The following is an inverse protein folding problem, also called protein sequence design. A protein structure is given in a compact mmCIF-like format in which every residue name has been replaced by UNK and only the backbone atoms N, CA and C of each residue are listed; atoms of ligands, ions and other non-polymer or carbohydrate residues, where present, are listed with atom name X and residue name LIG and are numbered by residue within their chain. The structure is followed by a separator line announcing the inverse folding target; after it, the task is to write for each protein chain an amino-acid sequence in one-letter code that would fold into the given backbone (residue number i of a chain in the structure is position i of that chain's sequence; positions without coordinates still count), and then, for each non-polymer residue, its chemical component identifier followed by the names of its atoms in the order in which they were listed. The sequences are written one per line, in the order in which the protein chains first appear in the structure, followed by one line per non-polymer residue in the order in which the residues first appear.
data_IF_117179653238
#
_entry.id   IF_117179653238
#
_cell.length_a   1.000
_cell.length_b   1.000
_cell.length_c   1.000
_cell.angle_alpha   90.00
_cell.angle_beta   90.00
_cell.angle_gamma   90.00
#
_symmetry.space_group_name_H-M   'P 1'
#
loop_
_entity.id
_entity.type
_entity.pdbx_description
1 polymer ?
#
# COMPACT_ATOMS: atom_id res chain seq x y z
N UNK A 1 13.74 18.32 17.87
CA UNK A 1 13.74 16.72 17.60
C UNK A 1 13.89 16.31 16.12
N UNK A 2 14.36 15.77 16.04
CA UNK A 2 14.74 15.03 14.59
C UNK A 2 13.41 15.29 13.96
N UNK A 3 13.50 15.39 12.04
CA UNK A 3 12.62 15.93 11.65
C UNK A 3 11.64 14.80 11.54
N UNK A 4 10.26 14.73 11.22
CA UNK A 4 9.54 13.69 10.90
C UNK A 4 9.43 12.92 9.67
N UNK A 5 9.57 11.60 9.47
CA UNK A 5 9.27 10.88 8.32
C UNK A 5 7.43 10.55 8.09
N UNK A 6 7.25 10.67 6.82
CA UNK A 6 5.88 10.48 6.19
C UNK A 6 6.46 9.36 5.48
N UNK A 7 6.25 7.69 5.99
CA UNK A 7 6.36 6.55 4.99
C UNK A 7 5.18 6.29 3.76
N UNK A 8 3.97 7.18 3.68
CA UNK A 8 3.22 6.82 3.05
C UNK A 8 2.42 8.24 2.40
N UNK A 9 3.16 8.48 1.78
CA UNK A 9 2.56 9.56 0.06
C UNK A 9 2.01 9.41 -1.28
N UNK A 10 1.53 10.36 -2.09
CA UNK A 10 1.00 9.78 -3.12
C UNK A 10 1.46 11.43 -3.52
N UNK A 11 2.31 11.40 -4.42
CA UNK A 11 2.59 12.79 -4.73
C UNK A 11 3.24 13.05 -6.44
N UNK A 12 2.11 13.84 -7.01
CA UNK A 12 1.58 14.11 -8.56
C UNK A 12 1.44 11.97 -9.11
N UNK A 13 0.70 11.54 -8.23
CA UNK A 13 -0.19 10.52 -8.28
C UNK A 13 -1.26 10.11 -9.52
N UNK A 14 -0.94 9.71 -10.42
CA UNK A 14 -2.09 9.25 -11.54
C UNK A 14 -3.13 8.53 -11.08
N UNK A 15 -4.18 8.78 -10.56
CA UNK A 15 -5.11 8.46 -10.48
C UNK A 15 -7.08 8.73 -11.05
N UNK A 16 -7.73 7.37 -11.24
CA UNK A 16 -8.99 7.81 -12.17
C UNK A 16 -8.86 9.05 -13.11
N UNK A 17 -8.01 9.08 -13.77
CA UNK A 17 -7.86 9.97 -15.16
C UNK A 17 -7.95 11.41 -14.71
N UNK A 18 -6.97 11.51 -13.68
CA UNK A 18 -6.61 12.75 -13.03
C UNK A 18 -5.23 12.27 -12.27
N UNK A 19 -4.64 13.22 -11.49
CA UNK A 19 -3.48 13.56 -10.96
C UNK A 19 -3.44 14.05 -9.69
N UNK A 20 -2.80 13.65 -9.06
CA UNK A 20 -2.76 14.28 -7.36
C UNK A 20 -2.62 15.78 -7.51
N UNK A 21 -3.20 16.79 -6.72
CA UNK A 21 -2.73 17.94 -7.33
C UNK A 21 -1.40 18.45 -6.68
N UNK A 22 -0.80 17.93 -5.47
CA UNK A 22 0.37 17.93 -4.95
C UNK A 22 1.56 17.00 -5.68
N UNK A 23 2.84 17.72 -6.08
CA UNK A 23 3.87 17.46 -7.17
C UNK A 23 5.01 17.01 -5.81
N UNK A 24 6.08 16.49 -5.97
CA UNK A 24 7.14 16.67 -5.49
C UNK A 24 7.58 18.08 -4.89
N UNK A 25 7.52 18.71 -5.49
CA UNK A 25 7.63 20.28 -5.16
C UNK A 25 6.85 20.92 -4.12
N UNK A 26 5.60 20.43 -4.15
CA UNK A 26 4.45 21.20 -3.44
C UNK A 26 4.65 20.28 -2.22
N UNK A 27 4.03 19.16 -2.33
CA UNK A 27 4.00 18.35 -1.58
C UNK A 27 4.86 18.39 -0.04
N UNK A 28 6.36 18.33 -0.89
CA UNK A 28 7.54 18.68 -0.27
C UNK A 28 8.22 19.63 1.04
N UNK A 29 7.27 20.82 0.17
CA UNK A 29 6.88 22.04 0.65
C UNK A 29 6.56 22.21 1.97
N UNK A 30 5.09 21.53 1.75
CA UNK A 30 3.82 21.54 3.02
C UNK A 30 5.02 20.60 3.87
N UNK A 31 5.20 19.20 3.49
CA UNK A 31 6.15 18.50 4.86
C UNK A 31 6.98 19.36 5.18
N UNK A 32 8.02 19.82 4.98
CA UNK A 32 9.13 20.51 5.63
C UNK A 32 8.22 22.14 6.83
N UNK A 33 7.14 22.22 6.00
CA UNK A 33 6.45 23.53 6.84
C UNK A 33 5.90 22.72 7.40
N UNK A 34 5.54 21.88 8.03
CA UNK A 34 4.77 20.87 9.12
C UNK A 34 6.22 20.48 9.63
N UNK A 35 7.42 20.45 9.57
CA UNK A 35 8.18 19.64 10.37
C UNK A 35 8.29 18.36 10.05
N UNK A 36 8.18 17.59 8.60
CA UNK A 36 8.73 16.39 8.14
C UNK A 36 9.38 16.88 7.41
N UNK A 37 10.70 15.76 7.30
CA UNK A 37 11.92 16.20 6.67
C UNK A 37 12.34 14.64 5.68
N UNK A 38 11.50 13.91 5.35
CA UNK A 38 11.59 13.00 4.97
C UNK A 38 10.26 12.32 4.18
N UNK A 39 9.96 11.72 2.93
CA UNK A 39 8.83 11.12 2.90
C UNK A 39 8.93 9.45 2.09
N UNK A 40 8.43 8.58 1.78
CA UNK A 40 8.26 7.53 1.14
C UNK A 40 7.18 7.47 0.27
N UNK A 41 7.41 7.46 -1.19
CA UNK A 41 5.85 7.34 -1.99
C UNK A 41 5.79 5.94 -2.58
N UNK A 42 4.90 5.63 -2.83
CA UNK A 42 4.23 4.51 -3.73
C UNK A 42 4.39 4.41 -5.12
N UNK A 43 5.64 3.55 -5.70
CA UNK A 43 5.77 3.96 -7.44
C UNK A 43 4.88 2.71 -7.84
N UNK A 44 4.01 3.25 -9.17
CA UNK A 44 2.97 2.05 -9.53
C UNK A 44 3.60 2.17 -10.85
N UNK A 45 3.47 -0.07 -10.82
CA UNK A 45 4.20 0.07 -11.80
C UNK A 45 3.65 0.33 -13.94
N UNK A 46 4.47 0.48 -14.64
CA UNK A 46 3.76 1.32 -15.90
C UNK A 46 3.73 -0.63 -17.01
N UNK A 47 2.26 -0.67 -16.78
CA UNK A 47 1.85 -1.70 -17.92
C UNK A 47 2.29 -3.46 -17.07
N UNK A 48 2.47 -3.63 -15.68
CA UNK A 48 3.27 -4.35 -14.96
C UNK A 48 4.77 -4.46 -14.68
N UNK A 49 5.22 -3.08 -15.78
CA UNK A 49 7.06 -3.51 -15.42
C UNK A 49 7.37 -2.28 -14.03
N UNK A 50 7.87 -2.82 -12.83
CA UNK A 50 8.28 -2.05 -12.13
C UNK A 50 9.52 -1.34 -12.42
N UNK A 51 10.38 -1.24 -13.13
CA UNK A 51 11.59 -0.82 -13.95
C UNK A 51 11.35 0.76 -14.43
N UNK A 52 9.99 0.08 -15.40
CA UNK A 52 9.39 1.89 -16.35
C UNK A 52 8.66 2.12 -15.16
N UNK A 53 7.69 1.97 -13.85
CA UNK A 53 7.22 2.43 -13.36
C UNK A 53 8.29 3.52 -12.03
N UNK A 54 9.26 3.08 -11.59
CA UNK A 54 10.51 3.51 -11.03
C UNK A 54 10.85 4.69 -11.56
N UNK A 55 11.21 4.18 -13.18
CA UNK A 55 11.83 5.63 -14.28
C UNK A 55 10.65 6.61 -14.48
N UNK A 56 9.36 6.84 -14.02
CA UNK A 56 8.22 7.38 -14.28
C UNK A 56 8.65 8.12 -12.55
N UNK A 57 8.78 7.46 -11.94
CA UNK A 57 8.70 8.32 -10.47
C UNK A 57 10.32 9.12 -10.11
N UNK A 58 10.87 8.36 -10.47
CA UNK A 58 12.36 9.42 -10.68
C UNK A 58 12.21 10.32 -11.44
N UNK A 59 11.54 10.61 -12.09
CA UNK A 59 11.26 11.81 -13.70
C UNK A 59 10.44 12.84 -12.95
N UNK A 60 9.74 12.25 -12.08
CA UNK A 60 8.75 13.08 -10.86
C UNK A 60 9.52 13.76 -9.81
N UNK A 61 10.19 12.88 -9.42
CA UNK A 61 11.04 13.57 -8.21
C UNK A 61 12.43 14.54 -8.40
N UNK A 62 12.21 14.76 -9.76
CA UNK A 62 13.50 15.46 -10.16
C UNK A 62 13.05 17.02 -9.61
N UNK A 63 11.98 17.31 -9.27
CA UNK A 63 11.38 18.69 -8.53
C UNK A 63 11.65 18.97 -7.03
N UNK A 64 11.79 17.63 -6.21
CA UNK A 64 11.69 17.42 -4.89
C UNK A 64 13.04 18.23 -4.56
N UNK A 65 12.40 18.88 -2.86
CA UNK A 65 13.07 19.70 -2.68
C UNK A 65 13.46 19.10 -0.88
N UNK A 66 13.08 17.73 -0.38
CA UNK A 66 13.50 16.89 0.55
C UNK A 66 13.87 15.40 0.15
N UNK A 67 14.44 14.96 0.97
CA UNK A 67 14.99 13.61 0.93
C UNK A 67 13.86 12.58 0.59
N UNK A 68 13.84 12.02 0.36
CA UNK A 68 12.64 10.80 -0.12
C UNK A 68 13.25 9.68 -0.56
N UNK A 69 12.05 8.38 -0.42
CA UNK A 69 12.18 7.20 -0.95
C UNK A 69 11.38 6.61 -1.74
N UNK A 70 10.95 4.80 -2.04
CA UNK A 70 10.09 4.88 -2.87
C UNK A 70 9.99 3.04 -1.94
N UNK A 71 8.46 2.71 -1.66
CA UNK A 71 7.79 1.36 -2.10
C UNK A 71 7.63 1.18 -3.88
N UNK A 72 7.14 -0.35 -3.85
CA UNK A 72 6.78 -0.71 -5.08
C UNK A 72 5.93 -1.21 -5.38
N UNK A 73 4.85 -0.64 -6.03
CA UNK A 73 3.48 -1.64 -6.08
C UNK A 73 3.34 -2.77 -6.46
N UNK A 74 2.81 -3.65 -6.36
CA UNK A 74 2.70 -5.00 -6.84
C UNK A 74 1.33 -5.41 -7.31
N UNK A 75 0.99 -4.97 -8.32
CA UNK A 75 -0.12 -5.54 -9.21
C UNK A 75 -0.80 -6.73 -9.82
N UNK A 76 0.50 -7.36 -10.06
CA UNK A 76 0.66 -8.77 -10.73
C UNK A 76 1.96 -9.58 -10.46
N UNK A 77 1.93 -10.90 -10.13
CA UNK A 77 3.04 -12.28 -9.76
C UNK A 77 3.21 -13.01 -10.88
N UNK A 78 4.64 -12.59 -11.74
CA UNK A 78 4.99 -13.82 -12.57
C UNK A 78 6.72 -14.07 -12.70
N UNK A 79 7.54 -14.30 -13.40
CA UNK A 79 8.80 -14.60 -12.70
C UNK A 79 9.33 -13.72 -13.59
N UNK A 80 8.72 -12.21 -14.46
CA UNK A 80 9.57 -11.30 -14.68
C UNK A 80 9.09 -10.48 -13.38
N UNK A 81 8.49 -10.02 -12.95
CA UNK A 81 8.05 -9.29 -11.80
C UNK A 81 8.87 -9.92 -10.29
N UNK A 82 9.37 -11.39 -9.89
CA UNK A 82 10.07 -12.08 -9.26
C UNK A 82 11.32 -11.58 -9.36
N UNK A 83 11.81 -11.18 -10.60
CA UNK A 83 13.20 -10.99 -10.90
C UNK A 83 13.23 -9.54 -11.12
N UNK A 84 12.27 -8.35 -11.03
CA UNK A 84 12.30 -6.86 -10.66
C UNK A 84 12.13 -7.02 -9.52
N UNK A 85 11.67 -7.25 -8.49
CA UNK A 85 11.92 -7.11 -7.17
C UNK A 85 13.54 -7.42 -6.49
N UNK A 86 13.97 -8.32 -7.45
CA UNK A 86 15.22 -8.50 -6.93
C UNK A 86 16.12 -7.49 -7.22
N UNK A 87 16.02 -6.85 -8.44
CA UNK A 87 16.76 -5.33 -8.96
C UNK A 87 16.20 -4.17 -8.38
N UNK A 88 15.01 -4.22 -7.93
CA UNK A 88 14.51 -3.34 -6.98
C UNK A 88 15.53 -3.09 -5.77
N UNK A 89 15.22 -4.12 -5.35
CA UNK A 89 15.91 -4.60 -3.41
C UNK A 89 17.53 -3.97 -3.71
N UNK A 90 18.04 -5.17 -4.91
CA UNK A 90 20.01 -5.29 -4.77
C UNK A 90 20.45 -3.97 -5.55
N UNK A 91 20.09 -3.31 -6.61
CA UNK A 91 20.39 -2.13 -7.18
C UNK A 91 19.90 -0.82 -7.14
N UNK A 92 18.58 -1.21 -6.78
CA UNK A 92 17.69 0.37 -6.76
C UNK A 92 17.44 0.73 -5.39
N UNK A 93 17.71 -0.38 -4.29
CA UNK A 93 17.37 0.62 -2.68
C UNK A 93 16.43 0.21 -2.30
N UNK A 94 15.30 -0.46 -3.49
CA UNK A 94 13.68 -0.22 -2.49
C UNK A 94 13.36 -1.50 -1.85
N UNK A 95 13.27 -1.57 -0.45
CA UNK A 95 13.27 -3.25 -0.02
C UNK A 95 11.67 -3.56 0.78
N UNK A 96 10.56 -2.59 0.44
CA UNK A 96 9.51 -2.53 0.79
C UNK A 96 8.30 -2.71 -0.69
N UNK A 97 7.15 -3.61 -0.37
CA UNK A 97 6.64 -4.08 -1.47
C UNK A 97 5.13 -4.28 -1.04
N UNK A 98 4.38 -3.68 -2.20
CA UNK A 98 3.02 -3.29 -1.54
C UNK A 98 1.59 -4.08 -2.23
N UNK A 99 1.00 -4.99 -1.69
CA UNK A 99 0.14 -5.65 -2.20
C UNK A 99 -1.47 -4.69 -2.14
N UNK A 100 -2.67 -4.87 -2.89
CA UNK A 100 -4.04 -4.32 -2.73
C UNK A 100 -4.60 -5.67 -2.45
N UNK A 101 -5.24 -5.48 -2.19
CA UNK A 101 -6.51 -6.57 -1.20
C UNK A 101 -7.79 -6.02 -1.83
N UNK A 102 -8.19 -4.78 -2.09
CA UNK A 102 -8.96 -4.17 -2.88
C UNK A 102 -8.57 -3.22 -4.18
N UNK A 103 -9.70 -2.91 -4.89
CA UNK A 103 -9.22 -2.22 -6.32
C UNK A 103 -9.54 -3.41 -7.36
N UNK A 104 -10.71 -4.09 -7.04
CA UNK A 104 -10.97 -5.35 -7.55
C UNK A 104 -10.76 -4.71 -9.52
N UNK A 105 -10.29 -5.43 -10.24
CA UNK A 105 -9.73 -5.44 -11.66
C UNK A 105 -9.26 -4.54 -12.51
N UNK A 106 -8.64 -3.71 -10.99
CA UNK A 106 -7.44 -2.66 -11.43
C UNK A 106 -5.66 -3.41 -10.50
N UNK A 107 -6.03 -3.09 -9.14
CA UNK A 107 -5.00 -3.42 -8.45
C UNK A 107 -5.18 -4.67 -8.07
N UNK A 108 -6.27 -4.90 -7.27
CA UNK A 108 -5.87 -6.37 -6.46
C UNK A 108 -5.71 -7.45 -6.87
N UNK A 109 -4.74 -8.00 -5.89
CA UNK A 109 -4.06 -9.68 -6.27
C UNK A 109 -5.06 -10.60 -4.92
N UNK A 110 -5.02 -11.80 -5.92
CA UNK A 110 -5.74 -12.82 -4.72
C UNK A 110 -4.76 -13.43 -4.08
N UNK A 111 -5.60 -14.32 -2.88
CA UNK A 111 -4.61 -14.84 -2.15
C UNK A 111 -2.97 -15.94 -2.70
N UNK A 112 -3.12 -16.51 -3.96
CA UNK A 112 -2.45 -17.22 -4.64
C UNK A 112 -1.41 -16.10 -5.11
N UNK A 113 -1.75 -14.73 -5.48
CA UNK A 113 -0.58 -14.11 -6.10
C UNK A 113 0.11 -13.35 -4.92
N UNK A 114 -0.76 -12.99 -3.86
CA UNK A 114 -0.15 -12.59 -2.72
C UNK A 114 0.72 -13.37 -1.79
N UNK A 115 0.63 -14.70 -1.34
CA UNK A 115 1.25 -16.21 -1.36
C UNK A 115 2.75 -15.72 -1.90
N UNK A 116 2.85 -15.60 -3.46
CA UNK A 116 3.56 -15.87 -3.76
C UNK A 116 4.84 -14.45 -4.04
N UNK A 117 3.97 -12.99 -3.57
CA UNK A 117 4.54 -11.93 -3.21
C UNK A 117 5.27 -12.43 -1.50
N UNK A 118 4.73 -12.64 -1.16
CA UNK A 118 5.18 -12.80 0.31
C UNK A 118 6.44 -13.68 0.57
N UNK A 119 6.64 -14.84 -0.15
CA UNK A 119 7.49 -15.54 -0.31
C UNK A 119 8.70 -14.92 -0.69
N UNK A 120 8.61 -14.07 -1.93
CA UNK A 120 9.78 -13.76 -2.12
C UNK A 120 10.11 -12.02 -1.94
N UNK A 121 8.95 -11.39 -0.83
CA UNK A 121 9.91 -10.63 0.40
C UNK A 121 10.12 -10.71 1.01
N UNK A 122 10.02 -12.25 1.87
CA UNK A 122 10.72 -13.01 2.92
C UNK A 122 12.57 -13.20 2.25
N UNK A 123 12.70 -14.20 0.85
CA UNK A 123 13.45 -14.25 0.50
C UNK A 123 14.40 -13.47 -0.01
N UNK A 124 14.05 -12.25 -0.62
CA UNK A 124 14.73 -10.71 -0.50
C UNK A 124 15.29 -10.18 0.84
N UNK A 125 14.29 -10.61 1.85
CA UNK A 125 14.74 -9.80 3.00
C UNK A 125 13.94 -7.99 3.41
N UNK A 126 12.68 -8.44 2.57
CA UNK A 126 12.08 -7.22 1.75
C UNK A 126 10.65 -7.17 3.02
N UNK A 127 9.83 -5.94 3.21
CA UNK A 127 9.28 -5.69 3.96
C UNK A 127 7.63 -5.87 2.83
N UNK A 128 6.56 -6.88 3.38
CA UNK A 128 5.60 -6.74 2.61
C UNK A 128 4.37 -5.57 3.33
N UNK A 129 4.04 -5.27 2.52
CA UNK A 129 2.58 -3.79 2.57
C UNK A 129 1.54 -4.54 2.07
N UNK A 130 0.59 -4.14 2.89
CA UNK A 130 -0.76 -4.56 2.15
C UNK A 130 -1.88 -3.15 2.80
N UNK A 131 -2.66 -3.06 1.55
CA UNK A 131 -3.83 -2.24 1.35
C UNK A 131 -5.12 -3.32 1.71
N UNK A 132 -5.65 -3.71 2.88
CA UNK A 132 -6.30 -4.67 3.42
C UNK A 132 -8.29 -4.17 3.35
N UNK A 133 -8.56 -4.11 2.71
CA UNK A 133 -9.93 -4.70 2.80
C UNK A 133 -10.50 -5.49 1.65
N UNK A 134 -11.64 -5.71 1.95
CA UNK A 134 -12.09 -7.35 1.34
C UNK A 134 -12.35 -6.63 -0.43
N UNK A 135 -11.92 -6.84 -1.18
CA UNK A 135 -11.93 -6.35 -2.59
C UNK A 135 -13.39 -6.59 -3.10
N UNK A 136 -13.48 -7.94 -3.27
CA UNK A 136 -14.89 -8.16 -4.14
C UNK A 136 -16.07 -7.67 -3.20
N UNK A 137 -15.93 -7.98 -1.53
CA UNK A 137 -17.10 -7.21 -0.90
C UNK A 137 -17.37 -6.13 -1.09
N UNK A 138 -16.26 -5.00 -0.85
CA UNK A 138 -16.45 -3.60 -1.37
C UNK A 138 -17.07 -3.54 -2.78
N UNK A 139 -16.53 -4.11 -3.62
CA UNK A 139 -17.56 -4.34 -5.42
C UNK A 139 -18.98 -4.35 -5.05
N UNK A 140 -19.12 -5.26 -4.80
CA UNK A 140 -20.42 -5.75 -4.18
C UNK A 140 -21.13 -4.63 -3.28
N UNK A 141 -20.52 -3.86 -2.64
CA UNK A 141 -21.20 -2.72 -1.33
C UNK A 141 -21.54 -1.48 -2.32
N UNK A 142 -20.27 -1.28 -3.41
CA UNK A 142 -20.46 -0.45 -4.08
C UNK A 142 -21.74 -0.46 -4.93
N UNK A 143 -21.90 -1.62 -5.49
CA UNK A 143 -23.18 -1.66 -6.90
C UNK A 143 -24.28 -1.53 -6.05
N UNK A 144 -24.42 -2.24 -5.02
CA UNK A 144 -25.50 -2.11 -4.43
C UNK A 144 -25.55 -0.57 -3.71
N UNK A 145 -24.79 0.39 -3.43
CA UNK A 145 -25.23 1.49 -2.89
C UNK A 145 -25.82 2.45 -3.95
N UNK A 146 -25.37 2.00 -5.15
CA UNK A 146 -25.76 2.83 -6.60
C UNK A 146 -26.67 2.04 -6.64
N UNK A 147 -27.57 1.01 -6.53
CA UNK A 147 -28.74 0.66 -6.58
C UNK A 147 -29.66 1.05 -6.27
N UNK A 148 -29.45 1.17 -4.37
CA UNK A 148 -30.14 2.12 -3.51
C UNK A 148 -29.93 3.62 -3.99
N UNK A 149 -29.60 4.14 -4.89
CA UNK A 149 -29.80 5.50 -5.51
C UNK A 149 -28.66 6.53 -4.41
N UNK A 150 -28.30 5.99 -3.78
CA UNK A 150 -26.22 6.68 -3.06
C UNK A 150 -25.43 7.05 -3.88
N UNK A 151 -26.15 8.06 -4.39
CA UNK A 151 -24.56 8.58 -5.32
C UNK A 151 -24.03 9.43 -4.43
N UNK A 152 -24.12 10.11 -3.39
CA UNK A 152 -23.55 10.95 -2.55
C UNK A 152 -21.66 10.66 -1.99
N UNK A 153 -20.83 11.18 -1.58
CA UNK A 153 -19.60 10.78 -1.15
C UNK A 153 -20.18 9.64 0.56
N UNK A 154 -21.13 9.90 1.20
CA UNK A 154 -21.47 8.99 2.40
C UNK A 154 -21.69 7.55 1.39
N UNK A 155 -22.04 7.10 0.27
CA UNK A 155 -22.08 5.89 -0.59
C UNK A 155 -20.74 5.07 -0.47
N UNK A 156 -19.51 5.85 -0.62
CA UNK A 156 -18.31 5.51 -0.64
C UNK A 156 -17.74 4.73 0.91
N UNK A 157 -18.07 5.46 2.60
CA UNK A 157 -17.98 4.71 3.26
C UNK A 157 -19.21 3.78 3.69
N UNK A 158 -20.24 3.92 3.36
CA UNK A 158 -21.27 2.77 3.51
C UNK A 158 -20.99 1.11 2.50
N UNK A 159 -20.44 1.65 1.42
CA UNK A 159 -20.15 0.42 0.76
C UNK A 159 -19.25 -0.26 1.10
N UNK A 160 -17.72 0.59 1.89
CA UNK A 160 -17.18 -0.76 2.77
C UNK A 160 -16.75 -0.39 4.09
N UNK A 161 -18.12 -1.13 4.96
CA UNK A 161 -18.08 -1.26 6.41
C UNK A 161 -16.80 -1.47 6.94
N UNK A 162 -16.41 -1.18 8.40
CA UNK A 162 -15.15 -1.61 9.00
C UNK A 162 -14.48 -3.16 9.02
N UNK A 163 -15.67 -3.93 9.03
CA UNK A 163 -15.70 -5.48 9.13
C UNK A 163 -14.79 -5.97 7.71
N UNK A 164 -14.93 -5.39 6.74
CA UNK A 164 -13.82 -5.61 5.42
C UNK A 164 -12.69 -5.37 5.64
N UNK A 165 -12.32 -3.90 6.25
CA UNK A 165 -11.02 -4.66 6.37
C UNK A 165 -10.38 -5.37 7.19
N UNK A 166 -11.09 -5.28 8.80
CA UNK A 166 -10.89 -6.50 9.43
C UNK A 166 -10.51 -7.87 9.10
N UNK A 167 -11.30 -8.13 8.04
CA UNK A 167 -11.59 -9.63 7.31
C UNK A 167 -10.47 -9.82 6.54
N UNK A 168 -9.94 -8.76 5.65
CA UNK A 168 -8.90 -8.51 4.80
C UNK A 168 -7.25 -8.72 5.49
N UNK A 169 -7.65 -7.53 6.57
CA UNK A 169 -6.28 -7.54 7.66
C UNK A 169 -5.85 -9.05 8.40
N UNK A 170 -6.88 -9.76 8.76
CA UNK A 170 -7.05 -10.79 9.33
C UNK A 170 -6.56 -11.92 8.43
N UNK A 171 -6.65 -12.10 7.13
CA UNK A 171 -6.41 -12.56 6.14
C UNK A 171 -4.93 -12.60 5.91
N UNK A 172 -4.52 -11.18 5.52
CA UNK A 172 -3.25 -10.95 5.16
C UNK A 172 -2.04 -11.67 5.94
N UNK A 173 -2.09 -11.32 7.86
CA UNK A 173 -1.86 -11.81 9.00
C UNK A 173 -1.41 -13.24 8.63
N UNK A 174 -2.36 -13.37 8.44
CA UNK A 174 -2.15 -15.46 8.49
C UNK A 174 -2.04 -15.85 7.25
N UNK A 175 -1.93 -15.35 6.43
CA UNK A 175 -0.82 -15.23 5.31
C UNK A 175 0.48 -15.08 5.34
N UNK A 176 0.91 -14.02 5.82
CA UNK A 176 2.36 -14.08 6.23
C UNK A 176 2.94 -14.66 7.51
N UNK A 177 1.88 -15.20 8.30
CA UNK A 177 2.54 -16.16 9.58
C UNK A 177 2.94 -17.10 9.11
N UNK A 178 1.93 -17.80 8.07
CA UNK A 178 2.12 -18.94 7.43
C UNK A 178 3.45 -19.21 6.29
N UNK A 179 3.61 -18.21 5.61
CA UNK A 179 5.29 -17.85 5.01
C UNK A 179 6.62 -17.79 6.47
N UNK A 180 6.05 -17.25 7.12
CA UNK A 180 6.80 -16.40 8.47
C UNK A 180 7.39 -15.54 7.95
N UNK A 181 6.90 -14.45 7.50
CA UNK A 181 7.32 -12.87 6.92
C UNK A 181 6.70 -11.58 7.68
N UNK A 182 6.91 -10.69 7.42
CA UNK A 182 7.03 -9.53 8.10
C UNK A 182 6.26 -8.99 7.67
N UNK A 183 4.94 -8.23 8.31
CA UNK A 183 3.61 -7.60 7.09
C UNK A 183 3.66 -6.13 8.00
N UNK A 184 3.27 -5.34 6.84
CA UNK A 184 3.04 -4.02 7.16
C UNK A 184 1.62 -3.34 6.48
N UNK A 185 0.65 -3.56 7.75
CA UNK A 185 -1.05 -3.07 7.02
C UNK A 185 -0.85 -1.76 7.02
N UNK A 186 -0.75 -0.86 6.15
CA UNK A 186 -0.84 0.31 6.04
C UNK A 186 -2.10 1.04 6.22
N UNK A 187 -2.38 1.98 6.57
CA UNK A 187 -3.89 3.08 6.83
C UNK A 187 -4.71 2.48 7.51
N UNK A 188 -4.55 1.90 8.33
CA UNK A 188 -5.09 1.53 9.39
C UNK A 188 -6.85 1.81 10.05
N UNK A 189 -7.59 2.00 10.07
CA UNK A 189 -8.93 2.94 10.08
C UNK A 189 -10.10 2.63 10.91
N UNK A 190 -9.61 1.42 11.03
CA UNK A 190 -10.82 0.64 12.02
C UNK A 190 -10.69 0.16 13.70
N UNK A 191 -11.33 0.22 13.91
CA UNK A 191 -11.68 -1.00 15.38
C UNK A 191 -11.36 -2.32 15.30
N UNK A 192 -12.27 -2.69 14.21
CA UNK A 192 -12.17 -4.16 14.01
C UNK A 192 -10.37 -4.52 13.17
N UNK A 193 -9.96 -3.76 12.12
CA UNK A 193 -8.45 -4.08 11.94
C UNK A 193 -7.48 -3.66 12.98
N UNK A 194 -7.48 -3.09 13.62
CA UNK A 194 -6.85 -2.84 15.02
C UNK A 194 -6.21 -3.79 16.00
N UNK A 195 -7.57 -4.18 16.26
CA UNK A 195 -8.17 -5.93 17.26
C UNK A 195 -7.70 -7.07 16.36
N UNK A 196 -7.34 -7.51 14.74
CA UNK A 196 -6.78 -8.34 14.22
C UNK A 196 -5.50 -8.13 14.53
N UNK A 197 -4.79 -6.72 14.35
CA UNK A 197 -3.11 -6.41 14.49
C UNK A 197 -2.50 -6.43 16.20
N UNK A 198 -3.34 -6.24 16.94
CA UNK A 198 -3.69 -6.54 18.19
C UNK A 198 -3.43 -8.09 18.78
N UNK A 199 -4.61 -8.82 18.81
CA UNK A 199 -4.12 -10.16 18.70
C UNK A 199 -3.19 -10.79 18.09
N UNK A 200 -2.90 -10.73 16.77
CA UNK A 200 -1.78 -11.21 15.85
C UNK A 200 0.05 -10.67 17.04
N UNK A 201 -0.08 -9.26 17.29
CA UNK A 201 1.03 -9.00 17.95
C UNK A 201 1.38 -10.07 19.39
N UNK A 202 -0.10 -10.06 19.92
CA UNK A 202 0.10 -10.65 21.28
C UNK A 202 -0.11 -11.95 20.78
N UNK A 203 -0.04 -12.66 20.16
CA UNK A 203 0.64 -14.07 19.97
C UNK A 203 1.93 -14.60 19.58
N UNK A 204 2.61 -13.36 19.07
CA UNK A 204 3.89 -13.85 18.92
C UNK A 204 4.73 -13.30 17.59
N UNK A 205 3.35 -12.50 16.95
CA UNK A 205 3.84 -12.05 15.89
C UNK A 205 4.47 -10.66 15.88
N UNK A 206 5.64 -10.93 16.07
CA UNK A 206 6.73 -9.40 16.41
C UNK A 206 7.06 -9.06 14.90
N UNK A 207 6.81 -9.61 14.30
CA UNK A 207 6.98 -8.93 12.28
C UNK A 207 6.16 -7.86 11.87
N UNK A 208 4.88 -7.47 12.81
CA UNK A 208 4.09 -6.86 12.19
C UNK A 208 4.01 -5.69 12.58
N UNK A 209 4.32 -4.55 11.52
CA UNK A 209 4.32 -3.39 11.19
C UNK A 209 2.52 -2.34 11.55
N UNK A 210 2.01 -1.25 11.65
CA UNK A 210 1.16 -0.54 11.09
C UNK A 210 1.46 0.65 10.95
N UNK A 211 0.71 1.58 10.11
CA UNK A 211 0.19 2.53 10.08
C UNK A 211 -1.02 3.35 10.66
N UNK A 212 -1.52 4.33 11.37
CA UNK A 212 -2.73 5.04 11.66
C UNK A 212 -2.86 5.88 10.55
N UNK A 213 -3.79 6.12 10.40
CA UNK A 213 -4.33 7.62 9.64
C UNK A 213 -5.22 7.84 10.95
N UNK A 214 -4.75 9.03 11.30
CA UNK A 214 -5.78 9.94 12.18
C UNK A 214 -6.44 10.64 10.80
N UNK A 215 -7.89 9.94 10.62
CA UNK A 215 -8.95 11.19 9.57
C UNK A 215 -9.73 11.53 10.53
#
# INVERSE_FOLDING_TARGET
MPGGIDPHTHLAMEALNTETVDDFFSGQAAALAGGTTMHIDFVIPVNGSLTAGLEVYEEKAKKSCMDYGFHMVITKFDDIVSRDMEIMVKERGINSFKFFLAYKGVLMVNDELLLEGLKRCKSLGALAMVHAENGDAVFEGQERMIQLGITGPEGHALSRPPLLEGEATARAIRLAGFVNTPLYVVHVMSIDAMEEIARARKSGLNFLISSFLFC
#
